data_IF_871644113604
#
_entry.id   IF_871644113604
#
_cell.length_a   1.000
_cell.length_b   1.000
_cell.length_c   1.000
_cell.angle_alpha   90.00
_cell.angle_beta   90.00
_cell.angle_gamma   90.00
#
_symmetry.space_group_name_H-M   'P 1'
#
loop_
_entity.id
_entity.type
_entity.pdbx_description
1 polymer ?
#
# COMPACT_ATOMS: atom_id res chain seq x y z
N UNK A 1 -8.41 -8.49 4.77
CA UNK A 1 -7.69 -9.37 3.75
C UNK A 1 -8.24 -8.80 2.31
N UNK A 2 -8.16 -7.21 1.62
CA UNK A 2 -9.01 -7.48 0.53
C UNK A 2 -8.47 -7.64 -0.98
N UNK A 3 -8.48 -8.95 -1.55
CA UNK A 3 -7.65 -8.84 -2.48
C UNK A 3 -8.11 -7.91 -4.02
N UNK A 4 -7.58 -6.69 -3.92
CA UNK A 4 -7.95 -5.82 -5.32
C UNK A 4 -7.69 -5.90 -6.67
N UNK A 5 -6.59 -7.15 -7.02
CA UNK A 5 -6.15 -7.38 -8.03
C UNK A 5 -5.62 -8.39 -8.10
N UNK A 6 -5.64 -9.86 -8.83
CA UNK A 6 -5.41 -10.87 -9.38
C UNK A 6 -5.48 -11.95 -10.60
N UNK A 7 -4.17 -11.83 -10.71
CA UNK A 7 -4.00 -12.17 -11.65
C UNK A 7 -2.82 -13.80 -12.16
N UNK A 8 -2.52 -14.28 -13.27
CA UNK A 8 -1.15 -15.20 -13.08
C UNK A 8 0.33 -14.48 -12.68
N UNK A 9 0.09 -13.20 -13.19
CA UNK A 9 1.41 -12.71 -12.86
C UNK A 9 1.81 -11.91 -11.33
N UNK A 10 0.85 -11.07 -11.47
CA UNK A 10 0.73 -10.30 -10.41
C UNK A 10 -0.44 -10.29 -9.39
N UNK A 11 -0.30 -10.25 -8.19
CA UNK A 11 -1.84 -10.32 -7.07
C UNK A 11 -1.37 -9.16 -6.02
N UNK A 12 -2.63 -8.19 -5.97
CA UNK A 12 -2.48 -6.68 -5.02
C UNK A 12 -3.57 -7.38 -3.98
N UNK A 13 -3.40 -7.26 -2.95
CA UNK A 13 -3.79 -7.16 -1.34
C UNK A 13 -4.06 -5.71 -0.45
N UNK A 14 -4.60 -5.42 -0.57
CA UNK A 14 -5.23 -4.45 0.19
C UNK A 14 -5.08 -4.80 2.00
N UNK A 15 -4.46 -4.45 2.52
CA UNK A 15 -4.04 -4.47 4.05
C UNK A 15 -4.93 -3.73 4.93
N UNK A 16 -6.02 -3.34 5.20
CA UNK A 16 -6.34 -2.39 6.25
C UNK A 16 -5.59 -2.83 7.55
N UNK A 17 -4.72 -2.69 8.57
CA UNK A 17 -4.51 -2.22 9.29
C UNK A 17 -5.34 -1.59 10.43
N UNK A 18 -6.10 -2.19 10.96
CA UNK A 18 -7.34 -1.85 11.98
C UNK A 18 -6.30 -1.59 13.35
N UNK A 19 -5.58 -0.64 13.24
CA UNK A 19 -4.91 -0.47 14.16
C UNK A 19 -6.18 0.26 15.21
N UNK A 20 -6.36 -0.52 16.30
CA UNK A 20 -7.07 0.01 17.69
C UNK A 20 -6.76 1.51 17.99
N UNK A 21 -7.06 3.00 18.18
CA UNK A 21 -7.17 3.93 18.54
C UNK A 21 -6.29 2.94 20.21
N UNK A 22 -4.91 3.30 19.87
CA UNK A 22 -4.71 3.47 21.63
C UNK A 22 -5.12 4.26 22.31
N UNK A 23 -6.23 3.92 23.12
CA UNK A 23 -6.76 5.22 24.22
C UNK A 23 -6.13 5.50 24.99
N UNK A 24 -5.19 6.50 24.38
CA UNK A 24 -4.30 6.69 25.87
C UNK A 24 -4.80 6.87 27.17
N UNK A 25 -4.12 5.96 27.95
CA UNK A 25 -4.13 5.39 29.31
C UNK A 25 -3.73 6.41 30.14
N UNK A 26 -4.94 7.18 30.54
CA UNK A 26 -4.72 8.40 30.90
C UNK A 26 -4.06 8.35 32.37
N UNK A 27 -2.43 8.64 31.51
CA UNK A 27 -1.23 9.53 32.91
C UNK A 27 -0.25 9.23 32.07
N UNK A 28 0.33 10.73 31.58
CA UNK A 28 1.01 11.65 31.92
C UNK A 28 1.45 12.73 30.39
N UNK A 29 1.47 13.88 31.05
CA UNK A 29 2.37 14.80 30.33
C UNK A 29 2.90 15.37 29.02
N UNK A 30 2.50 16.14 28.53
CA UNK A 30 3.85 17.15 27.96
C UNK A 30 4.07 16.46 26.30
N UNK A 31 3.34 16.73 24.99
CA UNK A 31 3.65 16.67 23.98
C UNK A 31 4.15 15.64 23.07
N UNK A 32 3.14 14.57 22.98
CA UNK A 32 3.46 14.22 21.63
C UNK A 32 2.56 14.42 20.61
N UNK A 33 2.74 14.31 19.56
CA UNK A 33 2.35 14.86 17.84
C UNK A 33 0.92 14.04 18.18
N UNK A 34 -0.34 14.76 18.42
CA UNK A 34 -1.31 14.15 17.73
C UNK A 34 -1.20 12.67 16.64
N UNK A 35 -1.10 11.35 17.10
CA UNK A 35 -1.03 10.11 16.21
C UNK A 35 -2.18 10.26 15.60
N UNK A 36 -2.73 11.02 15.11
CA UNK A 36 -4.03 10.68 13.81
C UNK A 36 -3.90 8.94 13.60
N UNK A 37 -4.70 8.63 14.11
CA UNK A 37 -5.36 7.31 13.52
C UNK A 37 -5.34 7.14 12.02
N UNK A 38 -4.00 7.38 11.01
CA UNK A 38 -4.11 7.47 10.18
C UNK A 38 -4.06 6.19 9.59
N UNK A 39 -5.39 5.52 9.44
CA UNK A 39 -5.85 4.25 8.57
C UNK A 39 -4.49 3.97 7.59
N UNK A 40 -4.10 2.96 8.22
CA UNK A 40 -2.44 2.81 7.89
C UNK A 40 -2.90 1.51 6.32
N UNK A 41 -3.54 2.44 5.37
CA UNK A 41 -3.97 1.84 4.04
C UNK A 41 -2.64 1.24 3.76
N UNK A 42 -2.16 -0.40 3.97
CA UNK A 42 -1.08 -0.90 3.34
C UNK A 42 -1.20 -1.88 1.69
N UNK A 43 -0.54 -1.48 0.91
CA UNK A 43 -0.57 -2.57 -0.23
C UNK A 43 0.53 -3.71 -0.07
N UNK A 44 0.24 -4.82 -0.84
CA UNK A 44 1.09 -5.62 -0.84
C UNK A 44 0.43 -6.37 -2.19
N UNK A 45 1.76 -6.00 -3.18
CA UNK A 45 2.10 -6.45 -4.34
C UNK A 45 3.07 -7.87 -4.42
N UNK A 46 2.34 -8.97 -4.91
CA UNK A 46 3.38 -9.93 -5.32
C UNK A 46 3.51 -10.76 -7.12
N UNK A 47 4.31 -10.30 -7.18
CA UNK A 47 4.90 -11.11 -8.47
C UNK A 47 4.85 -12.50 -8.55
N UNK A 48 3.95 -13.50 -8.73
CA UNK A 48 4.46 -14.28 -8.99
C UNK A 48 5.13 -14.93 -9.87
N UNK A 49 5.22 -14.57 -10.73
CA UNK A 49 6.78 -14.83 -12.10
C UNK A 49 7.84 -15.14 -11.01
N UNK A 50 8.35 -14.17 -10.41
CA UNK A 50 9.53 -14.35 -9.49
C UNK A 50 9.51 -14.64 -8.08
N UNK A 51 8.46 -14.63 -7.44
CA UNK A 51 8.25 -15.18 -6.33
C UNK A 51 8.65 -13.90 -5.82
N UNK A 52 8.66 -12.62 -5.90
CA UNK A 52 8.73 -11.42 -5.22
C UNK A 52 7.48 -10.86 -4.90
N UNK A 53 7.39 -10.10 -3.35
CA UNK A 53 6.74 -9.29 -2.44
C UNK A 53 6.69 -7.96 -2.21
N UNK A 54 6.16 -6.68 -2.42
CA UNK A 54 6.69 -5.78 -2.35
C UNK A 54 5.39 -5.07 -1.41
N UNK A 55 6.00 -4.51 -0.53
CA UNK A 55 4.74 -4.19 0.48
C UNK A 55 5.32 -2.44 0.54
N UNK A 56 4.25 -1.76 0.30
CA UNK A 56 3.68 0.12 0.67
C UNK A 56 2.83 0.11 1.12
N UNK A 57 3.28 1.33 2.17
CA UNK A 57 3.07 1.85 3.35
C UNK A 57 3.24 3.39 3.40
N UNK A 58 2.65 4.04 4.19
CA UNK A 58 2.54 5.58 4.11
C UNK A 58 2.26 6.33 2.69
N UNK A 59 3.15 6.92 2.49
CA UNK A 59 3.32 7.90 1.53
C UNK A 59 2.84 7.48 0.51
N UNK A 60 3.65 5.92 0.08
CA UNK A 60 3.78 5.31 -1.12
C UNK A 60 2.32 4.53 -1.24
N UNK A 61 1.77 4.13 -0.07
CA UNK A 61 0.53 3.53 -0.03
C UNK A 61 -0.67 4.46 -0.29
N UNK A 62 -0.77 5.71 -0.20
CA UNK A 62 -1.44 7.06 -0.33
C UNK A 62 -1.44 7.02 -2.18
N UNK A 63 -0.29 7.03 -2.25
CA UNK A 63 -0.11 7.36 -4.47
C UNK A 63 -1.21 5.79 -4.73
N UNK A 64 -0.50 5.04 -4.23
CA UNK A 64 -1.50 3.55 -4.84
C UNK A 64 -2.93 3.73 -4.61
N UNK A 65 -3.00 3.77 -3.44
CA UNK A 65 -4.81 4.08 -3.32
C UNK A 65 -5.25 5.07 -4.38
N UNK A 66 -4.73 5.92 -4.73
CA UNK A 66 -5.28 7.00 -5.49
C UNK A 66 -5.51 6.32 -7.08
N UNK A 67 -4.13 5.44 -7.25
CA UNK A 67 -4.16 4.52 -8.49
C UNK A 67 -5.68 3.53 -8.43
N UNK A 68 -5.74 3.00 -7.17
CA UNK A 68 -6.58 2.06 -7.21
C UNK A 68 -8.17 2.65 -7.50
N UNK A 69 -8.38 4.02 -6.71
CA UNK A 69 -9.63 4.43 -7.13
C UNK A 69 -9.49 5.14 -8.66
N UNK A 70 -8.85 5.46 -9.19
CA UNK A 70 -8.50 5.68 -10.66
C UNK A 70 -9.15 4.48 -11.62
N UNK A 71 -8.14 3.27 -11.27
CA UNK A 71 -8.59 2.08 -11.94
C UNK A 71 -10.19 1.84 -11.73
N UNK A 72 -11.33 2.24 -10.73
CA UNK A 72 -12.34 1.76 -10.08
C UNK A 72 -13.22 2.74 -11.30
N UNK A 73 -12.57 3.64 -11.66
CA UNK A 73 -13.13 4.78 -12.93
C UNK A 73 -13.02 4.44 -13.54
N UNK A 74 -11.90 4.16 -14.39
CA UNK A 74 -11.58 4.37 -16.21
C UNK A 74 -11.55 2.67 -16.48
N UNK A 75 -11.35 1.70 -15.38
CA UNK A 75 -11.42 -0.02 -16.00
C UNK A 75 -10.33 -0.03 -16.72
N UNK A 76 -8.23 0.04 -16.32
CA UNK A 76 -7.77 -0.37 -17.22
C UNK A 76 -7.60 -1.61 -17.41
N UNK A 77 -6.90 -2.02 -18.99
CA UNK A 77 -6.29 -3.07 -19.05
C UNK A 77 -5.64 -3.65 -18.37
N UNK A 78 -5.30 -5.50 -18.28
CA UNK A 78 -4.46 -5.75 -17.57
C UNK A 78 -3.12 -5.67 -18.00
N UNK A 79 -2.67 -5.22 -18.93
CA UNK A 79 -1.37 -4.82 -19.12
C UNK A 79 -0.93 -3.40 -18.98
N UNK A 80 -1.88 -2.60 -18.53
CA UNK A 80 -1.32 -1.21 -18.00
C UNK A 80 -1.46 -1.45 -16.46
N UNK A 81 -2.37 -2.51 -16.31
CA UNK A 81 -1.98 -2.49 -14.19
C UNK A 81 -1.00 -3.32 -14.36
N UNK A 82 -0.50 -4.42 -14.89
CA UNK A 82 1.10 -5.21 -14.85
C UNK A 82 2.20 -3.95 -14.71
N UNK A 83 2.32 -3.45 -15.97
CA UNK A 83 3.32 -2.39 -16.04
C UNK A 83 3.33 -1.55 -15.03
N UNK A 84 2.18 -0.93 -14.21
CA UNK A 84 2.54 -0.18 -13.52
C UNK A 84 2.74 -0.99 -11.75
N UNK A 85 1.96 -2.13 -11.89
CA UNK A 85 2.71 -3.52 -10.70
C UNK A 85 4.45 -3.96 -10.69
N UNK A 86 4.59 -3.75 -11.91
CA UNK A 86 6.29 -3.69 -12.50
C UNK A 86 6.97 -2.76 -12.33
N UNK A 87 6.85 -1.76 -12.99
CA UNK A 87 7.34 -0.54 -12.14
C UNK A 87 7.50 -0.37 -10.56
N UNK A 88 6.25 -0.64 -9.60
CA UNK A 88 6.18 -0.70 -8.28
C UNK A 88 7.45 -1.79 -7.63
N UNK A 89 7.60 -3.05 -8.65
CA UNK A 89 8.51 -4.31 -7.64
C UNK A 89 9.78 -4.08 -8.32
N UNK A 90 10.22 -3.06 -9.91
CA UNK A 90 11.56 -2.63 -9.88
C UNK A 90 11.91 -1.66 -9.22
N UNK A 91 10.98 -0.82 -8.56
CA UNK A 91 11.55 -0.28 -7.44
C UNK A 91 12.45 -0.29 -6.14
N UNK A 92 12.10 -1.66 -5.68
CA UNK A 92 13.04 -2.00 -4.96
C UNK A 92 14.50 -2.51 -4.74
N UNK A 93 14.65 -2.37 -5.94
CA UNK A 93 16.43 -2.26 -6.51
C UNK A 93 16.77 -1.06 -6.27
N UNK A 94 16.46 -0.32 -6.25
CA UNK A 94 17.00 0.90 -5.85
C UNK A 94 16.25 2.06 -4.49
N UNK A 95 17.63 1.95 -3.42
CA UNK A 95 16.90 2.57 -2.14
C UNK A 95 16.75 4.11 -2.79
N UNK A 96 15.56 4.65 -2.81
CA UNK A 96 15.12 5.54 -2.88
C UNK A 96 14.87 6.28 -1.74
N UNK A 97 15.66 6.53 -1.23
CA UNK A 97 15.16 6.97 0.12
C UNK A 97 14.33 8.30 -0.35
N UNK A 98 13.13 8.20 0.65
CA UNK A 98 12.01 9.78 0.42
C UNK A 98 12.36 10.33 1.71
N UNK A 99 13.12 11.31 1.65
CA UNK A 99 13.32 11.91 2.89
C UNK A 99 12.09 12.70 3.63
#
# INVERSE_FOLDING_TARGET
MNTLYDSEAFAVVHIQQDVPPMLPDGSHGMDAPLSHSLVRHGFEIVDKRSGREVYLDGSWAEVFHAQIQEWQHNTPTQEEVEETLDSYTGLAQHPVVIH
#
